data_IF_914028101522
#
_entry.id   IF_914028101522
#
_cell.length_a   1.000
_cell.length_b   1.000
_cell.length_c   1.000
_cell.angle_alpha   90.00
_cell.angle_beta   90.00
_cell.angle_gamma   90.00
#
_symmetry.space_group_name_H-M   'P 1'
#
loop_
_entity.id
_entity.type
_entity.pdbx_description
1 polymer ?
#
# COMPACT_ATOMS: atom_id res chain seq x y z
N UNK A 1 7.05 -11.44 3.96
CA UNK A 1 7.34 -10.45 2.59
C UNK A 1 8.55 -10.03 2.40
N UNK A 2 9.94 -10.34 2.42
CA UNK A 2 11.37 -10.20 1.93
C UNK A 2 11.38 -11.65 1.25
N UNK A 3 11.74 -12.85 1.81
CA UNK A 3 11.83 -13.95 1.26
C UNK A 3 10.35 -14.71 0.44
N UNK A 4 9.46 -14.30 1.08
CA UNK A 4 8.08 -14.40 0.04
C UNK A 4 7.98 -13.76 -1.37
N UNK A 5 8.89 -12.48 -1.12
CA UNK A 5 9.51 -11.94 -3.32
C UNK A 5 10.58 -12.53 -3.40
N UNK A 6 11.66 -12.90 -2.85
CA UNK A 6 12.60 -13.39 -2.83
C UNK A 6 12.64 -15.14 -3.45
N UNK A 7 11.60 -15.22 -2.79
CA UNK A 7 11.78 -16.89 -3.28
C UNK A 7 10.62 -17.38 -4.18
N UNK A 8 9.38 -16.63 -4.48
CA UNK A 8 7.82 -16.67 -4.85
C UNK A 8 8.00 -16.19 -5.64
N UNK A 9 8.75 -14.84 -5.83
CA UNK A 9 8.09 -13.98 -7.39
C UNK A 9 9.72 -13.96 -7.87
N UNK A 10 10.48 -13.71 -7.53
CA UNK A 10 12.00 -13.28 -7.84
C UNK A 10 12.62 -14.35 -8.21
N UNK A 11 12.58 -15.63 -7.66
CA UNK A 11 13.27 -16.74 -8.20
C UNK A 11 12.86 -17.28 -9.34
N UNK A 12 11.41 -17.56 -10.07
CA UNK A 12 10.87 -17.75 -11.32
C UNK A 12 11.80 -17.12 -12.23
N UNK A 13 11.27 -15.29 -11.88
CA UNK A 13 11.20 -14.31 -13.26
C UNK A 13 12.73 -13.42 -13.18
N UNK A 14 14.04 -14.48 -12.70
CA UNK A 14 15.18 -14.35 -13.05
C UNK A 14 16.34 -14.37 -13.69
N UNK A 15 15.66 -15.78 -13.98
CA UNK A 15 16.06 -15.92 -15.89
C UNK A 15 16.03 -14.58 -16.69
N UNK A 16 14.54 -14.66 -16.84
CA UNK A 16 14.26 -13.77 -17.49
C UNK A 16 14.20 -12.22 -17.21
N UNK A 17 14.55 -11.61 -15.81
CA UNK A 17 15.44 -10.34 -15.75
C UNK A 17 16.56 -10.55 -16.09
N UNK A 18 17.70 -11.49 -15.89
CA UNK A 18 18.79 -11.29 -16.54
C UNK A 18 18.99 -11.39 -17.93
N UNK A 19 18.07 -11.65 -18.48
CA UNK A 19 18.35 -11.90 -20.60
C UNK A 19 17.89 -10.31 -20.36
N UNK A 20 16.86 -9.59 -19.68
CA UNK A 20 17.00 -8.46 -20.16
C UNK A 20 18.25 -7.08 -19.45
N UNK A 21 18.61 -7.42 -18.77
CA UNK A 21 19.44 -6.27 -17.69
C UNK A 21 20.60 -7.83 -17.08
N UNK A 22 21.40 -8.13 -18.17
CA UNK A 22 22.89 -8.78 -17.08
C UNK A 22 23.55 -8.36 -15.84
N UNK A 23 23.72 -9.47 -14.99
CA UNK A 23 24.29 -9.26 -13.99
C UNK A 23 23.68 -8.67 -12.55
N UNK A 24 22.06 -8.43 -12.64
CA UNK A 24 21.08 -8.11 -12.04
C UNK A 24 20.56 -8.85 -10.72
N UNK A 25 20.93 -8.05 -9.94
CA UNK A 25 20.51 -9.06 -8.19
C UNK A 25 19.17 -8.16 -7.65
N UNK A 26 18.26 -9.11 -7.24
CA UNK A 26 17.58 -8.43 -5.52
C UNK A 26 17.62 -8.06 -4.69
N UNK A 27 18.06 -7.11 -3.86
CA UNK A 27 17.69 -7.38 -2.18
C UNK A 27 16.52 -7.02 -2.16
N UNK A 28 16.20 -7.59 -0.74
CA UNK A 28 14.29 -7.45 0.00
C UNK A 28 15.27 -7.09 1.21
N UNK A 29 14.42 -5.70 1.71
CA UNK A 29 14.75 -5.62 3.22
C UNK A 29 13.67 -5.00 4.20
N UNK A 30 13.59 -4.63 5.30
CA UNK A 30 13.15 -4.34 6.24
C UNK A 30 13.16 -3.01 6.43
N UNK A 31 12.55 -2.10 6.33
CA UNK A 31 12.46 -0.24 6.41
C UNK A 31 11.56 0.24 7.84
N UNK A 32 12.02 1.50 8.02
CA UNK A 32 10.91 1.70 9.80
C UNK A 32 10.28 2.41 8.95
N UNK A 33 9.90 2.96 8.06
CA UNK A 33 9.12 3.73 7.60
C UNK A 33 7.53 3.49 7.15
N UNK A 34 7.02 4.24 6.70
CA UNK A 34 5.62 4.29 6.50
C UNK A 34 5.09 3.67 4.78
N UNK A 35 6.08 3.57 4.03
CA UNK A 35 6.28 3.58 2.79
C UNK A 35 6.77 2.21 2.94
N UNK A 36 6.36 1.51 1.41
CA UNK A 36 7.42 0.27 0.70
C UNK A 36 7.37 0.83 -0.74
N UNK A 37 8.91 0.63 -0.98
CA UNK A 37 9.14 1.05 -2.73
C UNK A 37 10.26 0.12 -3.05
N UNK A 38 10.15 0.48 -4.68
CA UNK A 38 11.15 0.18 -5.10
C UNK A 38 12.16 0.75 -5.85
N UNK A 39 13.46 0.52 -5.68
CA UNK A 39 14.39 1.37 -6.28
C UNK A 39 15.67 0.33 -6.77
N UNK A 40 16.08 1.08 -8.02
CA UNK A 40 17.19 0.86 -8.56
C UNK A 40 18.42 1.25 -8.21
N UNK A 41 19.65 0.68 -8.07
CA UNK A 41 20.85 1.31 -7.98
C UNK A 41 21.92 0.45 -8.79
N UNK A 42 22.25 1.49 -10.30
CA UNK A 42 22.89 1.13 -11.15
C UNK A 42 24.27 0.65 -11.43
N UNK A 43 24.76 1.36 -9.99
CA UNK A 43 26.48 1.35 -9.35
C UNK A 43 26.60 -0.48 -9.36
N UNK A 44 25.56 -0.89 -8.30
CA UNK A 44 25.68 -2.20 -8.05
C UNK A 44 24.67 -3.45 -8.95
N UNK A 45 23.90 -2.87 -9.98
CA UNK A 45 23.29 -3.17 -10.83
C UNK A 45 22.07 -3.57 -9.98
N UNK A 46 21.11 -3.71 -8.76
CA UNK A 46 20.68 -4.09 -7.85
C UNK A 46 19.09 -3.26 -7.78
N UNK A 47 18.51 -4.22 -7.97
CA UNK A 47 17.24 -3.95 -7.12
C UNK A 47 16.91 -3.93 -5.91
N UNK A 48 16.22 -2.74 -5.40
CA UNK A 48 16.21 -3.20 -4.06
C UNK A 48 14.85 -2.64 -3.42
N UNK A 49 13.96 -3.70 -2.77
CA UNK A 49 12.40 -3.61 -2.18
C UNK A 49 12.74 -3.46 -0.70
N UNK A 50 12.59 -2.45 -0.10
CA UNK A 50 12.06 -2.05 1.08
C UNK A 50 10.63 -1.87 1.71
N UNK A 51 10.24 -2.82 2.47
CA UNK A 51 9.25 -3.38 3.51
C UNK A 51 9.34 -2.67 4.40
N UNK A 52 8.61 -1.13 4.47
CA UNK A 52 7.96 -0.77 5.84
C UNK A 52 7.11 -0.79 7.02
N UNK A 53 7.99 -1.44 7.90
CA UNK A 53 7.48 -1.80 9.52
C UNK A 53 6.03 -1.09 9.61
N UNK A 54 6.05 0.34 9.73
CA UNK A 54 4.64 1.09 9.86
C UNK A 54 4.06 1.04 9.00
N UNK A 55 3.93 0.87 7.91
CA UNK A 55 3.22 0.33 6.74
C UNK A 55 2.33 -1.08 7.05
N UNK A 56 3.34 -1.58 7.36
CA UNK A 56 2.52 -3.03 7.37
C UNK A 56 1.88 -2.94 8.73
N UNK A 57 2.24 -2.86 9.89
CA UNK A 57 1.26 -2.27 10.99
C UNK A 57 -0.14 -1.04 10.90
N UNK A 58 0.02 -0.53 9.95
CA UNK A 58 -1.43 0.49 9.54
C UNK A 58 -2.06 -0.73 8.62
N UNK A 59 -1.73 -1.76 7.95
CA UNK A 59 -2.48 -2.66 7.59
C UNK A 59 -2.89 -3.66 8.08
N UNK A 60 -2.72 -3.70 9.70
CA UNK A 60 -3.45 -4.50 10.18
C UNK A 60 -4.62 -3.60 10.72
N UNK A 61 -4.50 -2.58 11.20
CA UNK A 61 -5.96 -1.75 11.38
C UNK A 61 -6.95 -1.50 10.31
N UNK A 62 -7.83 -1.98 10.66
CA UNK A 62 -9.00 -2.22 9.51
C UNK A 62 -9.61 -0.01 9.45
N UNK A 63 -9.57 0.28 10.41
CA UNK A 63 -10.17 1.55 10.14
C UNK A 63 -9.33 2.45 8.83
N UNK A 64 -8.45 2.05 8.55
CA UNK A 64 -7.30 2.53 8.20
C UNK A 64 -7.15 2.31 6.65
N UNK A 65 -7.67 0.96 6.37
CA UNK A 65 -7.73 0.26 5.11
C UNK A 65 -8.79 1.22 4.18
N UNK A 66 -9.31 1.61 4.61
CA UNK A 66 -10.79 2.14 3.41
C UNK A 66 -9.73 2.68 2.38
N UNK A 67 -9.16 3.79 2.55
CA UNK A 67 -8.03 4.57 1.65
C UNK A 67 -7.07 4.50 0.98
N UNK A 68 -6.61 2.94 0.99
CA UNK A 68 -5.37 2.21 0.67
C UNK A 68 -5.23 2.25 -1.22
N UNK A 69 -4.41 2.54 -1.91
CA UNK A 69 -4.19 2.38 -2.78
C UNK A 69 -4.40 0.65 -3.09
N UNK A 70 -3.73 0.12 -2.60
CA UNK A 70 -3.60 -1.67 -2.43
C UNK A 70 -5.10 -2.11 -2.16
N UNK A 71 -5.79 -1.39 -1.72
CA UNK A 71 -6.83 -1.85 -0.85
C UNK A 71 -8.12 -1.54 -2.37
N UNK A 72 -7.71 -0.79 -3.06
CA UNK A 72 -8.75 -0.40 -4.08
C UNK A 72 -8.18 -1.08 -5.13
N UNK A 73 -6.99 -1.12 -5.35
CA UNK A 73 -6.60 -2.03 -6.61
C UNK A 73 -6.85 -3.41 -6.65
N UNK A 74 -7.26 -3.81 -5.32
CA UNK A 74 -7.36 -5.89 -4.79
C UNK A 74 -9.50 -5.40 -5.07
N UNK A 75 -9.98 -4.70 -4.74
CA UNK A 75 -11.10 -4.40 -5.30
C UNK A 75 -11.48 -4.03 -6.97
N UNK A 76 -11.18 -3.61 -7.47
CA UNK A 76 -11.35 -3.02 -8.94
C UNK A 76 -10.81 -3.57 -9.63
N UNK A 77 -9.82 -4.43 -9.78
CA UNK A 77 -9.14 -5.53 -10.32
C UNK A 77 -9.52 -6.72 -10.07
N UNK A 78 -10.38 -7.17 -8.85
CA UNK A 78 -10.75 -8.78 -8.78
C UNK A 78 -9.83 -9.56 -8.48
N UNK A 79 -8.63 -8.77 -7.94
CA UNK A 79 -7.61 -9.31 -7.65
C UNK A 79 -7.82 -10.41 -6.43
N UNK A 80 -7.45 -11.81 -5.88
CA UNK A 80 -7.70 -12.52 -5.09
C UNK A 80 -9.57 -12.83 -4.96
N UNK A 81 -9.84 -12.72 -6.20
CA UNK A 81 -11.74 -12.41 -6.05
C UNK A 81 -12.40 -11.09 -5.65
N UNK A 82 -11.74 -10.10 -5.68
CA UNK A 82 -11.95 -8.38 -4.77
C UNK A 82 -12.06 -8.08 -2.91
N UNK A 83 -11.75 -9.42 -2.79
CA UNK A 83 -11.93 -9.63 -1.32
C UNK A 83 -10.45 -8.76 -0.72
N UNK A 84 -10.86 -8.11 0.37
CA UNK A 84 -9.60 -7.04 1.16
C UNK A 84 -9.63 -7.90 2.16
N UNK A 85 -8.39 -8.79 2.94
CA UNK A 85 -8.18 -9.18 4.12
C UNK A 85 -6.60 -8.70 4.20
N UNK A 86 -6.02 -8.71 5.39
CA UNK A 86 -4.74 -8.56 5.74
C UNK A 86 -4.09 -8.94 5.08
N UNK A 87 -4.10 -10.48 5.09
CA UNK A 87 -2.98 -11.13 4.54
C UNK A 87 -3.67 -11.16 2.80
N UNK A 88 -4.01 -10.57 2.11
CA UNK A 88 -4.32 -10.18 1.03
C UNK A 88 -3.66 -8.72 0.33
N UNK A 89 -3.91 -7.66 1.09
CA UNK A 89 -3.56 -6.57 1.45
C UNK A 89 -1.45 -6.88 1.49
N UNK A 90 -1.05 -7.76 2.16
CA UNK A 90 0.32 -8.00 2.02
C UNK A 90 0.88 -8.91 0.97
N UNK A 91 0.27 -10.06 0.56
CA UNK A 91 0.43 -10.75 -0.63
C UNK A 91 0.52 -9.19 -1.72
N UNK A 92 -0.29 -8.87 -1.77
CA UNK A 92 -0.66 -7.78 -3.04
C UNK A 92 0.54 -6.71 -2.99
N UNK A 93 0.93 -6.17 -2.06
CA UNK A 93 1.95 -5.42 -1.73
C UNK A 93 3.38 -6.14 -2.63
N UNK A 94 3.73 -7.32 -1.92
CA UNK A 94 4.61 -7.95 -2.05
C UNK A 94 4.61 -7.49 -4.23
N UNK A 95 3.42 -8.20 -4.42
CA UNK A 95 3.21 -8.21 -5.96
C UNK A 95 3.23 -6.35 -6.68
N UNK A 96 2.98 -5.83 -6.02
CA UNK A 96 2.81 -4.41 -6.24
C UNK A 96 4.59 -3.71 -6.78
N UNK A 97 5.30 -4.22 -5.56
CA UNK A 97 6.69 -3.71 -5.60
C UNK A 97 7.38 -4.60 -7.05
N UNK A 98 7.20 -5.81 -6.67
CA UNK A 98 7.85 -6.70 -7.99
C UNK A 98 7.52 -5.97 -9.10
N UNK A 99 6.50 -5.56 -9.39
CA UNK A 99 5.96 -5.15 -10.85
C UNK A 99 6.62 -3.60 -10.76
N UNK A 100 6.94 -2.92 -9.65
CA UNK A 100 7.99 -1.90 -10.55
C UNK A 100 9.04 -1.79 -10.23
N UNK A 101 9.60 -3.39 -9.97
CA UNK A 101 11.10 -4.03 -10.46
C UNK A 101 10.93 -4.40 -11.71
N UNK A 102 9.74 -5.55 -12.08
CA UNK A 102 9.31 -5.52 -13.79
C UNK A 102 9.19 -4.66 -14.73
N UNK A 103 8.32 -3.71 -14.46
CA UNK A 103 8.07 -1.99 -15.51
C UNK A 103 9.58 -1.38 -15.35
N UNK A 104 10.36 -1.44 -14.20
CA UNK A 104 11.70 -0.91 -14.51
C UNK A 104 12.38 -1.82 -15.78
N UNK A 105 12.57 -3.07 -15.46
CA UNK A 105 13.75 -3.79 -16.41
C UNK A 105 12.74 -3.77 -17.87
N UNK A 106 11.73 -3.31 -18.02
CA UNK A 106 10.76 -2.76 -19.16
C UNK A 106 11.38 -2.00 -19.44
N UNK A 107 12.18 -0.52 -18.35
CA UNK A 107 11.94 0.20 -19.49
C UNK A 107 10.80 1.52 -19.16
N UNK A 108 9.32 0.35 -18.87
CA UNK A 108 8.29 1.46 -19.08
C UNK A 108 8.15 1.76 -17.75
N UNK A 109 9.05 2.83 -16.67
CA UNK A 109 8.96 3.42 -15.42
C UNK A 109 9.36 4.60 -15.90
N UNK A 110 8.00 5.44 -15.93
CA UNK A 110 8.25 7.37 -15.95
C UNK A 110 8.53 8.14 -15.39
N UNK A 111 8.85 9.22 -15.13
CA UNK A 111 9.06 10.65 -14.19
C UNK A 111 7.35 10.79 -14.10
N UNK A 112 7.10 10.57 -12.65
CA UNK A 112 5.75 11.13 -12.91
C UNK A 112 4.55 10.50 -13.37
N UNK A 113 4.50 8.94 -13.59
CA UNK A 113 3.96 8.44 -14.29
C UNK A 113 4.39 6.10 -13.88
N UNK A 114 4.59 6.14 -12.21
CA UNK A 114 4.88 4.99 -12.44
C UNK A 114 3.45 3.92 -12.01
N UNK A 115 2.54 4.25 -11.77
CA UNK A 115 1.45 3.59 -11.95
C UNK A 115 0.08 3.45 -13.35
N UNK A 116 1.48 3.57 -14.52
CA UNK A 116 0.84 3.26 -15.71
C UNK A 116 0.56 2.07 -16.39
N UNK A 117 -0.44 1.76 -17.46
CA UNK A 117 -0.79 0.65 -17.71
C UNK A 117 0.55 -0.20 -18.13
N UNK A 118 1.06 -0.08 -18.45
CA UNK A 118 2.27 -0.90 -18.66
C UNK A 118 2.44 -1.72 -17.07
N UNK A 119 2.85 -1.09 -15.87
CA UNK A 119 2.40 -1.45 -14.47
C UNK A 119 1.14 -2.16 -14.23
N UNK A 120 0.29 -1.65 -14.75
CA UNK A 120 -0.85 -2.41 -14.42
C UNK A 120 -1.23 -4.08 -14.73
N UNK A 121 -0.20 -4.11 -16.78
CA UNK A 121 -0.90 -5.32 -17.20
C UNK A 121 0.42 -6.19 -16.36
N UNK A 122 1.49 -5.92 -15.86
CA UNK A 122 2.46 -6.76 -15.15
C UNK A 122 2.29 -7.15 -14.29
N UNK A 123 1.17 -6.30 -13.40
CA UNK A 123 0.35 -6.81 -12.08
C UNK A 123 -1.09 -7.51 -12.28
N UNK A 124 -1.67 -7.26 -13.49
CA UNK A 124 -2.75 -8.16 -13.58
C UNK A 124 -2.25 -9.79 -14.39
N UNK A 125 -0.82 -9.81 -14.81
CA UNK A 125 -0.13 -10.94 -15.17
C UNK A 125 0.66 -11.68 -13.80
N UNK A 126 0.75 -10.87 -13.01
CA UNK A 126 1.18 -11.16 -11.68
C UNK A 126 -0.11 -12.15 -10.71
N UNK A 127 -1.16 -12.07 -11.02
CA UNK A 127 -2.68 -12.28 -10.69
C UNK A 127 -3.00 -13.43 -11.48
N UNK A 128 -2.93 -13.26 -12.61
CA UNK A 128 -3.67 -14.18 -13.64
C UNK A 128 -2.84 -15.49 -13.45
N UNK A 129 -1.69 -15.78 -13.72
CA UNK A 129 -0.02 -16.64 -13.92
C UNK A 129 -0.45 -17.36 -12.17
N UNK A 130 -1.05 -16.94 -11.09
CA UNK A 130 -1.13 -17.78 -9.97
C UNK A 130 0.10 -16.85 -9.20
N UNK A 131 1.08 -16.08 -9.41
CA UNK A 131 2.13 -15.87 -8.53
C UNK A 131 1.85 -15.10 -7.25
N UNK A 132 0.81 -14.83 -7.69
CA UNK A 132 -0.16 -13.14 -6.90
C UNK A 132 -0.96 -14.32 -5.04
N UNK A 133 -1.50 -15.25 -5.80
CA UNK A 133 -1.97 -16.73 -5.04
C UNK A 133 -0.59 -17.59 -4.19
N UNK A 134 0.20 -17.57 -4.93
CA UNK A 134 1.72 -18.38 -4.47
C UNK A 134 2.59 -17.47 -3.43
N UNK A 135 2.26 -16.20 -3.69
CA UNK A 135 2.86 -15.31 -2.67
C UNK A 135 2.30 -15.19 -0.91
N UNK A 136 1.09 -14.76 -1.30
CA UNK A 136 -0.37 -15.09 -0.59
C UNK A 136 -0.01 -16.49 0.54
N UNK A 137 0.16 -17.86 -0.42
CA UNK A 137 -0.12 -18.81 0.46
C UNK A 137 1.46 -19.28 1.35
N UNK A 138 2.00 -18.84 0.15
CA UNK A 138 3.71 -18.67 1.26
C UNK A 138 3.91 -17.88 2.31
N UNK A 139 2.97 -16.94 2.32
CA UNK A 139 3.20 -15.75 2.89
C UNK A 139 2.36 -16.28 4.70
N UNK A 140 1.31 -17.10 4.36
CA UNK A 140 0.10 -17.53 5.70
C UNK A 140 1.33 -18.26 6.03
N UNK A 141 2.10 -19.66 5.25
CA UNK A 141 2.90 -20.81 5.71
C UNK A 141 3.69 -20.12 6.46
N UNK A 142 4.49 -19.21 6.12
CA UNK A 142 5.67 -18.52 7.09
C UNK A 142 5.18 -17.62 8.17
N UNK A 143 4.09 -16.99 8.09
CA UNK A 143 3.35 -16.06 9.25
C UNK A 143 3.36 -17.67 10.35
N UNK A 144 2.36 -18.38 9.99
CA UNK A 144 2.45 -19.67 10.64
C UNK A 144 3.27 -20.35 11.29
N UNK A 145 4.25 -20.66 10.56
CA UNK A 145 5.52 -21.09 11.06
C UNK A 145 6.40 -20.38 12.20
N UNK A 146 6.24 -19.00 12.17
CA UNK A 146 6.68 -17.78 12.76
C UNK A 146 5.85 -17.83 14.22
N UNK A 147 4.72 -18.71 14.42
CA UNK A 147 3.91 -18.45 15.39
C UNK A 147 3.04 -16.94 15.35
N UNK A 148 2.84 -16.59 14.08
CA UNK A 148 2.19 -15.72 14.19
C UNK A 148 0.47 -15.62 13.29
N UNK A 149 -0.35 -14.89 13.65
CA UNK A 149 -1.67 -14.88 13.16
C UNK A 149 -1.65 -13.50 12.19
N UNK A 150 -1.70 -13.83 10.61
CA UNK A 150 -2.43 -12.48 9.59
C UNK A 150 -3.87 -13.00 9.31
N UNK A 151 -4.32 -11.81 9.76
CA UNK A 151 -5.77 -11.56 9.26
C UNK A 151 -6.24 -12.27 8.34
N UNK A 152 -6.95 -13.26 8.10
CA UNK A 152 -7.48 -13.08 6.60
C UNK A 152 -9.35 -13.02 6.91
N UNK A 153 -9.88 -12.62 7.88
CA UNK A 153 -11.24 -11.72 7.67
C UNK A 153 -11.39 -10.89 6.82
N UNK A 154 -12.60 -10.65 6.30
CA UNK A 154 -12.50 -9.66 4.86
C UNK A 154 -12.81 -8.22 5.74
N UNK A 155 -12.45 -7.39 5.16
CA UNK A 155 -12.26 -6.11 5.53
C UNK A 155 -12.87 -5.35 4.91
N UNK A 156 -14.22 -5.28 5.31
CA UNK A 156 -15.47 -3.99 4.45
C UNK A 156 -15.04 -2.98 3.58
N UNK A 157 -15.22 -2.21 2.99
CA UNK A 157 -14.72 -1.16 2.24
C UNK A 157 -15.91 -0.13 3.11
N UNK A 158 -15.50 1.04 3.47
CA UNK A 158 -16.34 2.54 4.21
C UNK A 158 -16.56 2.87 2.82
N UNK A 159 -18.56 2.87 3.59
CA UNK A 159 -18.85 3.58 3.13
C UNK A 159 -18.76 5.15 2.51
N UNK A 160 -18.37 5.64 1.30
CA UNK A 160 -17.90 6.62 1.05
C UNK A 160 -18.93 7.82 0.93
N UNK A 161 -19.98 7.68 0.64
CA UNK A 161 -20.98 8.48 0.20
C UNK A 161 -21.92 8.73 1.85
N UNK A 162 -21.56 7.69 2.61
CA UNK A 162 -22.09 7.96 4.29
C UNK A 162 -20.70 8.98 5.04
N UNK A 163 -19.67 8.43 4.89
CA UNK A 163 -18.68 8.96 5.41
C UNK A 163 -18.87 10.79 4.71
N UNK A 164 -18.80 11.41 3.41
CA UNK A 164 -18.88 12.32 2.78
C UNK A 164 -19.90 12.82 3.65
N UNK A 165 -21.13 12.43 3.87
CA UNK A 165 -22.51 13.09 4.83
C UNK A 165 -22.05 13.29 6.35
N UNK A 166 -21.46 12.48 6.74
CA UNK A 166 -21.08 13.06 7.87
C UNK A 166 -19.41 14.11 8.18
N UNK A 167 -19.66 14.88 7.43
CA UNK A 167 -18.77 16.19 7.13
C UNK A 167 -19.36 16.99 7.01
N UNK A 168 -19.31 18.59 7.09
CA UNK A 168 -19.68 20.00 7.08
C UNK A 168 -18.58 20.82 7.59
N UNK A 169 -18.45 21.89 6.14
CA UNK A 169 -17.69 22.63 6.70
C UNK A 169 -17.92 23.60 7.85
N UNK A 170 -17.02 23.77 8.52
CA UNK A 170 -16.68 24.05 10.06
C UNK A 170 -16.71 23.68 11.16
N UNK A 171 -16.98 22.04 11.29
CA UNK A 171 -16.99 20.97 12.15
C UNK A 171 -15.62 21.26 11.98
N UNK A 172 -15.23 20.78 13.60
CA UNK A 172 -14.37 20.81 14.94
C UNK A 172 -13.98 19.34 14.18
N UNK A 173 -12.75 19.10 13.75
CA UNK A 173 -12.44 17.40 14.20
C UNK A 173 -10.77 17.64 14.26
N UNK A 174 -10.18 16.11 15.13
CA UNK A 174 -8.78 15.56 15.32
C UNK A 174 -8.69 14.81 14.29
N UNK A 175 -7.40 14.92 14.27
CA UNK A 175 -6.80 13.60 12.86
C UNK A 175 -5.38 13.09 13.21
N UNK A 176 -4.57 11.96 13.04
CA UNK A 176 -3.50 11.47 12.90
C UNK A 176 -3.13 10.93 14.59
N UNK A 177 -2.67 10.70 14.83
CA UNK A 177 -2.39 9.73 15.97
C UNK A 177 -1.25 9.72 16.93
N UNK A 178 -2.17 9.43 18.01
CA UNK A 178 -0.73 9.00 19.30
C UNK A 178 -0.20 10.86 19.31
N UNK A 179 0.84 11.33 20.38
CA UNK A 179 1.43 12.39 20.07
C UNK A 179 1.77 13.27 18.51
N UNK A 180 1.01 12.74 17.55
CA UNK A 180 0.85 13.54 16.34
C UNK A 180 -0.34 13.91 16.03
N UNK A 181 -1.48 13.84 16.98
CA UNK A 181 -2.94 14.02 16.79
C UNK A 181 -3.00 15.52 17.12
N UNK A 182 -3.68 16.31 15.62
CA UNK A 182 -3.98 17.22 15.24
C UNK A 182 -5.40 17.67 15.53
N UNK A 183 -5.42 19.17 15.33
CA UNK A 183 -6.87 19.72 15.63
C UNK A 183 -6.62 20.97 14.63
N UNK A 184 -8.43 20.79 14.11
CA UNK A 184 -8.73 21.94 13.36
C UNK A 184 -10.23 21.92 12.93
N UNK A 185 -10.26 22.69 12.22
CA UNK A 185 -11.76 23.10 11.11
C UNK A 185 -11.68 22.60 9.83
N UNK A 186 -12.83 21.76 9.17
CA UNK A 186 -12.94 21.52 8.21
C UNK A 186 -13.41 22.65 7.51
N UNK A 187 -12.59 23.53 6.55
CA UNK A 187 -12.86 24.41 5.66
C UNK A 187 -13.33 24.22 4.28
N UNK A 188 -13.18 22.47 3.68
CA UNK A 188 -13.73 22.02 1.95
C UNK A 188 -13.26 20.77 2.51
N UNK A 189 -14.89 20.04 2.22
CA UNK A 189 -14.96 18.75 2.19
C UNK A 189 -14.99 18.37 0.38
N UNK A 190 -13.97 17.05 0.21
CA UNK A 190 -14.01 16.78 -0.94
C UNK A 190 -14.68 14.76 -1.02
N UNK A 191 -14.27 14.38 -2.28
CA UNK A 191 -15.08 13.08 -2.54
C UNK A 191 -14.07 12.10 -1.54
N UNK A 192 -13.07 12.15 -1.49
CA UNK A 192 -12.16 11.44 -0.64
C UNK A 192 -11.46 12.04 0.83
N UNK A 193 -11.01 13.50 0.48
CA UNK A 193 -10.73 13.75 1.24
C UNK A 193 -11.17 15.76 2.31
N UNK A 194 -10.85 15.66 3.42
CA UNK A 194 -11.48 17.17 3.86
C UNK A 194 -9.92 18.18 3.72
N UNK A 195 -9.99 19.16 3.43
CA UNK A 195 -9.02 20.38 3.79
C UNK A 195 -9.41 20.89 5.23
N UNK A 196 -8.28 20.76 5.81
CA UNK A 196 -8.55 21.48 7.60
C UNK A 196 -7.86 22.64 7.59
N UNK A 197 -8.31 23.68 8.72
CA UNK A 197 -7.52 24.57 9.01
C UNK A 197 -6.59 24.15 10.52
N UNK A 198 -5.89 23.83 10.72
CA UNK A 198 -5.00 23.81 12.16
C UNK A 198 -5.48 24.46 13.30
N UNK A 199 -6.01 24.08 14.22
CA UNK A 199 -6.23 25.05 15.25
C UNK A 199 -5.34 24.57 16.09
N UNK A 200 -5.05 25.51 17.56
CA UNK A 200 -4.11 25.42 18.72
C UNK A 200 -2.36 25.58 18.28
N UNK A 201 -1.80 24.58 18.45
CA UNK A 201 -0.42 24.67 17.89
C UNK A 201 -0.08 24.71 16.67
N UNK A 202 -1.14 24.19 15.98
CA UNK A 202 -1.36 24.01 14.32
C UNK A 202 -1.84 24.86 13.56
N UNK A 203 -2.17 26.39 14.33
CA UNK A 203 -3.03 27.35 13.59
C UNK A 203 -2.05 28.05 12.46
N UNK A 204 -2.61 28.07 11.08
CA UNK A 204 -2.04 28.78 9.83
C UNK A 204 -2.15 27.61 9.02
N UNK A 205 -1.61 26.46 9.20
CA UNK A 205 -1.15 25.52 8.74
C UNK A 205 -2.51 24.55 7.88
N UNK A 206 -2.43 24.15 7.06
CA UNK A 206 -3.68 23.41 6.46
C UNK A 206 -3.35 22.02 5.93
N UNK A 207 -4.06 21.09 6.27
CA UNK A 207 -3.94 20.07 6.15
C UNK A 207 -5.01 19.14 5.17
N UNK A 208 -4.76 18.07 4.40
CA UNK A 208 -5.46 17.68 3.59
C UNK A 208 -6.04 15.79 3.90
N UNK A 209 -7.19 15.54 4.39
CA UNK A 209 -7.29 14.87 5.31
C UNK A 209 -7.88 13.83 4.43
N UNK A 210 -7.62 12.73 4.64
CA UNK A 210 -8.75 11.28 3.84
C UNK A 210 -10.15 11.12 4.81
N UNK A 211 -11.25 11.06 4.79
CA UNK A 211 -12.33 11.49 5.46
C UNK A 211 -12.28 10.05 6.25
N UNK A 212 -11.65 9.20 6.30
CA UNK A 212 -11.85 7.75 7.24
C UNK A 212 -10.27 7.95 8.38
N UNK A 213 -9.94 9.18 8.42
CA UNK A 213 -9.26 9.68 9.45
C UNK A 213 -9.31 10.74 10.17
N UNK A 214 -10.65 11.58 9.92
CA UNK A 214 -11.40 12.22 10.57
C UNK A 214 -12.34 11.95 11.92
N UNK A 215 -11.88 12.47 12.86
CA UNK A 215 -12.69 12.11 14.10
C UNK A 215 -13.14 13.73 14.82
N UNK A 216 -14.19 13.42 14.73
CA UNK A 216 -14.79 14.43 15.63
C UNK A 216 -14.36 15.11 16.95
N UNK A 217 -14.23 16.32 16.83
CA UNK A 217 -13.65 16.66 18.52
C UNK A 217 -15.12 17.08 19.36
N UNK A 218 -15.61 15.86 20.28
CA UNK A 218 -16.98 16.25 21.34
C UNK A 218 -16.12 17.99 21.79
N UNK A 219 -17.95 18.07 22.01
CA UNK A 219 -17.48 19.52 22.85
C UNK A 219 -17.37 19.51 24.40
#
# INVERSE_FOLDING_TARGET
MCAVTEEVLWSPARQWVRNQLPATTLLCRVGSGQATYHRFDPRLKQHQITYGKRMIMDKHQPDAVGGWLSGREIRQREYFGGTVTTLNLLAHTCCHEFAHLLQHVSGQRYRGSVHNQHFYRILDELHASGGAEAARRHLAIQAEKAGLSVPDDPIEAPDTRQLIANWTIGDAVSFGAGKRELEGRIIRVNRKTCTVEGTGRSRGLRYRVPLVLLRALAD
#
